data_IF_607102574441
#
_entry.id   IF_607102574441
#
_cell.length_a   1.000
_cell.length_b   1.000
_cell.length_c   1.000
_cell.angle_alpha   90.00
_cell.angle_beta   90.00
_cell.angle_gamma   90.00
#
_symmetry.space_group_name_H-M   'P 1'
#
loop_
_entity.id
_entity.type
_entity.pdbx_description
1 polymer ?
#
# COMPACT_ATOMS: atom_id res chain seq x y z
N UNK A 1 -1.07 -13.85 13.64
CA UNK A 1 -2.17 -13.75 12.00
C UNK A 1 -1.02 -12.92 11.01
N UNK A 2 -1.68 -13.15 9.77
CA UNK A 2 -0.57 -12.65 8.72
C UNK A 2 -0.84 -11.17 8.64
N UNK A 3 0.03 -10.14 8.68
CA UNK A 3 -0.14 -8.96 8.07
C UNK A 3 0.56 -8.58 7.00
N UNK A 4 -0.13 -7.74 6.48
CA UNK A 4 0.75 -6.58 5.13
C UNK A 4 0.88 -5.24 5.06
N UNK A 5 1.87 -4.54 5.36
CA UNK A 5 2.24 -3.32 5.73
C UNK A 5 2.96 -2.97 4.24
N UNK A 6 2.19 -1.79 3.72
CA UNK A 6 2.47 -0.94 2.59
C UNK A 6 2.85 0.31 2.76
N UNK A 7 4.87 0.30 2.29
CA UNK A 7 5.30 1.72 2.37
C UNK A 7 5.75 2.43 1.07
N UNK A 8 5.44 3.45 1.00
CA UNK A 8 5.76 4.44 -0.05
C UNK A 8 6.90 5.40 0.04
N UNK A 9 6.62 6.12 1.78
CA UNK A 9 7.78 6.86 2.70
C UNK A 9 8.81 6.41 3.07
N UNK A 10 10.05 6.58 3.35
CA UNK A 10 10.67 5.90 5.08
C UNK A 10 10.29 6.25 5.88
N UNK A 11 9.21 7.05 6.26
CA UNK A 11 8.34 7.51 7.33
C UNK A 11 6.94 6.27 7.58
N UNK A 12 6.46 5.71 6.75
CA UNK A 12 5.56 4.54 6.82
C UNK A 12 6.58 3.51 6.79
N UNK A 13 7.68 3.52 6.67
CA UNK A 13 8.60 2.24 6.94
C UNK A 13 9.06 1.96 8.38
N UNK A 14 9.10 3.39 8.64
CA UNK A 14 9.71 3.31 10.05
C UNK A 14 8.23 3.19 11.59
N UNK A 15 6.91 3.52 10.90
CA UNK A 15 6.04 3.47 11.67
C UNK A 15 5.45 2.15 11.17
N UNK A 16 5.42 1.48 10.22
CA UNK A 16 4.97 0.00 10.30
C UNK A 16 5.90 -0.83 10.97
N UNK A 17 7.42 -0.47 11.32
CA UNK A 17 8.55 -1.49 12.18
C UNK A 17 7.72 -1.13 13.68
N UNK A 18 7.19 0.27 14.01
CA UNK A 18 6.99 0.64 15.62
C UNK A 18 5.35 -0.61 15.89
N UNK A 19 4.85 -0.42 15.22
CA UNK A 19 3.24 -1.47 14.67
C UNK A 19 3.46 -3.19 14.64
N UNK A 20 4.75 -3.59 14.50
CA UNK A 20 5.61 -5.01 14.63
C UNK A 20 4.48 -5.82 15.34
N UNK A 21 3.86 -6.47 15.52
CA UNK A 21 4.15 -7.36 16.09
C UNK A 21 4.49 -8.49 16.07
N UNK A 22 5.60 -9.16 16.98
CA UNK A 22 6.84 -10.26 16.74
C UNK A 22 5.97 -11.70 16.80
N UNK A 23 4.72 -11.96 17.05
CA UNK A 23 3.75 -12.97 16.90
C UNK A 23 3.07 -13.23 15.79
N UNK A 24 3.32 -12.48 15.31
CA UNK A 24 2.47 -12.55 14.09
C UNK A 24 3.58 -12.43 12.78
N UNK A 25 3.35 -13.14 11.76
CA UNK A 25 3.86 -13.35 10.21
C UNK A 25 3.76 -11.63 9.67
N UNK A 26 4.94 -11.08 9.46
CA UNK A 26 4.93 -9.20 9.23
C UNK A 26 5.33 -9.90 7.91
N UNK A 27 4.84 -9.15 6.66
CA UNK A 27 5.41 -9.22 5.31
C UNK A 27 4.98 -7.37 5.15
N UNK A 28 6.54 -6.76 4.97
CA UNK A 28 6.60 -5.44 4.28
C UNK A 28 6.34 -5.22 2.92
N UNK A 29 5.62 -4.26 1.99
CA UNK A 29 5.76 -3.85 0.95
C UNK A 29 6.45 -2.58 0.66
N UNK A 30 7.70 -2.52 0.15
CA UNK A 30 8.36 -1.42 -0.30
C UNK A 30 8.41 -0.75 -1.67
N UNK A 31 7.90 0.45 -2.08
CA UNK A 31 7.85 0.94 -3.64
C UNK A 31 8.66 1.49 -3.24
N UNK A 32 9.16 1.21 -4.98
CA UNK A 32 10.43 1.69 -5.49
C UNK A 32 10.97 3.48 -5.55
N UNK A 33 9.95 4.26 -4.71
CA UNK A 33 10.15 5.69 -4.86
C UNK A 33 10.87 6.02 -3.30
N UNK A 34 11.28 4.69 -2.67
CA UNK A 34 12.00 5.43 -1.33
C UNK A 34 13.39 4.90 -1.51
N UNK A 35 14.10 6.14 -1.48
CA UNK A 35 15.45 6.47 -1.54
C UNK A 35 16.28 5.34 -0.73
N UNK A 36 17.58 4.87 -1.03
CA UNK A 36 18.49 3.79 -0.22
C UNK A 36 17.59 2.73 -0.10
N UNK A 37 17.13 2.05 -1.16
CA UNK A 37 16.16 1.18 0.03
C UNK A 37 17.11 -0.09 0.32
N UNK A 38 17.79 -1.03 -0.19
CA UNK A 38 18.91 -1.22 0.24
C UNK A 38 19.54 -1.81 0.97
N UNK A 39 19.90 -0.10 1.70
CA UNK A 39 20.52 -0.47 2.74
C UNK A 39 19.37 -0.57 3.88
N UNK A 40 18.38 0.20 3.87
CA UNK A 40 17.48 -0.10 4.77
C UNK A 40 17.32 -1.37 4.95
N UNK A 41 16.46 -2.05 3.87
CA UNK A 41 16.30 -3.48 3.88
C UNK A 41 17.50 -4.41 4.80
N UNK A 42 18.51 -4.01 4.22
CA UNK A 42 20.03 -4.94 4.58
C UNK A 42 19.87 -4.40 6.58
N UNK A 43 19.21 -3.54 7.09
CA UNK A 43 18.80 -3.27 8.49
C UNK A 43 18.05 -3.96 8.82
N UNK A 44 16.95 -3.54 8.21
CA UNK A 44 15.75 -4.44 8.55
C UNK A 44 15.84 -6.16 8.90
N UNK A 45 16.56 -6.71 8.13
CA UNK A 45 16.66 -8.08 8.16
C UNK A 45 17.54 -8.71 9.60
N UNK A 46 18.89 -7.37 9.72
CA UNK A 46 19.46 -7.79 10.63
C UNK A 46 18.72 -7.58 12.29
N UNK A 47 18.01 -6.70 12.30
CA UNK A 47 17.11 -6.41 13.55
C UNK A 47 15.51 -7.20 13.57
N UNK A 48 15.68 -7.39 12.45
CA UNK A 48 13.56 -8.27 12.18
C UNK A 48 13.75 -9.63 11.14
N UNK A 49 14.75 -10.08 11.25
CA UNK A 49 14.63 -11.66 10.92
C UNK A 49 13.67 -12.33 10.10
N UNK A 50 12.41 -12.01 11.23
CA UNK A 50 11.13 -12.54 10.88
C UNK A 50 10.28 -12.02 9.82
N UNK A 51 10.98 -10.74 9.72
CA UNK A 51 10.26 -10.01 8.52
C UNK A 51 10.29 -10.19 6.93
N UNK A 52 9.12 -10.70 6.43
CA UNK A 52 9.69 -10.92 4.76
C UNK A 52 9.26 -9.23 3.89
N UNK A 53 10.36 -8.91 3.22
CA UNK A 53 10.08 -7.98 2.34
C UNK A 53 10.36 -7.77 1.08
N UNK A 54 9.35 -6.94 0.49
CA UNK A 54 8.87 -7.45 -0.76
C UNK A 54 9.58 -5.53 -1.48
N UNK A 55 10.10 -5.45 -2.68
CA UNK A 55 10.05 -4.42 -3.29
C UNK A 55 9.07 -4.95 -4.52
N UNK A 56 8.70 -3.55 -4.74
CA UNK A 56 7.36 -3.16 -5.81
C UNK A 56 7.41 -1.81 -6.68
N UNK A 57 7.39 -2.11 -8.01
CA UNK A 57 6.78 -1.22 -8.71
C UNK A 57 5.93 -0.36 -8.89
N UNK A 58 5.78 1.46 -8.16
CA UNK A 58 4.66 1.63 -8.18
C UNK A 58 4.01 1.79 -9.57
N UNK A 59 4.70 2.01 -10.59
CA UNK A 59 3.94 1.95 -11.60
C UNK A 59 2.89 0.75 -12.45
N UNK A 60 3.16 -0.59 -11.66
CA UNK A 60 2.85 -1.77 -11.47
C UNK A 60 0.72 -0.82 -11.67
N UNK A 61 0.60 -0.41 -10.66
CA UNK A 61 -0.91 -0.17 -10.23
C UNK A 61 -1.36 1.20 -11.14
N UNK A 62 -0.42 2.17 -11.88
CA UNK A 62 -0.84 2.72 -12.68
C UNK A 62 -1.26 2.12 -13.84
N UNK A 63 -1.13 1.02 -14.14
CA UNK A 63 -1.48 0.51 -15.89
C UNK A 63 -3.22 0.38 -15.57
N UNK A 64 -3.83 0.54 -14.79
CA UNK A 64 -5.27 0.11 -14.45
C UNK A 64 -6.09 1.24 -14.75
N UNK A 65 -5.99 2.54 -15.36
CA UNK A 65 -6.65 3.61 -15.78
C UNK A 65 -6.80 3.63 -17.20
N UNK A 66 -5.55 2.71 -17.46
CA UNK A 66 -6.19 2.44 -19.08
C UNK A 66 -6.12 1.68 -19.41
N UNK A 67 -6.25 0.65 -18.83
CA UNK A 67 -6.04 -0.89 -19.72
C UNK A 67 -7.76 -1.03 -19.93
N UNK A 68 -7.83 -1.13 -21.23
CA UNK A 68 -9.00 -2.01 -21.71
C UNK A 68 -8.82 -3.54 -21.28
N UNK A 69 -9.24 -4.01 -20.34
CA UNK A 69 -9.29 -5.47 -19.85
C UNK A 69 -8.84 -6.38 -21.33
N UNK A 70 -8.57 -6.14 -22.26
CA UNK A 70 -8.16 -7.04 -23.56
C UNK A 70 -7.32 -7.84 -23.58
N UNK A 71 -6.60 -8.23 -22.75
CA UNK A 71 -5.63 -8.95 -22.74
C UNK A 71 -5.27 -10.25 -21.74
N UNK A 72 -5.18 -11.52 -22.00
CA UNK A 72 -5.65 -12.71 -20.82
C UNK A 72 -4.08 -12.35 -19.51
N UNK A 73 -3.19 -11.97 -19.86
CA UNK A 73 -2.01 -11.92 -19.28
C UNK A 73 -2.44 -10.41 -18.51
N UNK A 74 -2.70 -9.55 -18.54
CA UNK A 74 -3.53 -8.62 -17.64
C UNK A 74 -4.62 -9.31 -16.74
N UNK A 75 -5.49 -10.07 -17.38
CA UNK A 75 -6.71 -10.50 -16.18
C UNK A 75 -5.89 -11.45 -15.17
N UNK A 76 -4.75 -12.02 -15.89
CA UNK A 76 -4.03 -13.31 -14.89
C UNK A 76 -3.74 -12.24 -13.69
N UNK A 77 -2.86 -11.40 -14.14
CA UNK A 77 -1.98 -11.17 -13.12
C UNK A 77 -2.80 -9.98 -12.21
N UNK A 78 -4.08 -9.83 -12.77
CA UNK A 78 -5.07 -8.56 -11.73
C UNK A 78 -5.60 -9.71 -10.79
N UNK A 79 -5.61 -11.24 -10.97
CA UNK A 79 -6.24 -12.45 -10.28
C UNK A 79 -5.33 -12.72 -9.50
N UNK A 80 -4.03 -12.93 -9.75
CA UNK A 80 -2.86 -12.79 -8.86
C UNK A 80 -2.65 -12.15 -7.97
N UNK A 81 -3.06 -10.83 -8.38
CA UNK A 81 -2.60 -9.68 -7.13
C UNK A 81 -3.77 -9.67 -6.07
N UNK A 82 -4.91 -10.11 -6.31
CA UNK A 82 -6.36 -9.75 -5.77
C UNK A 82 -6.21 -11.08 -4.55
N UNK A 83 -5.47 -12.45 -5.60
CA UNK A 83 -5.16 -13.44 -4.21
C UNK A 83 -4.68 -13.11 -3.06
N UNK A 84 -3.37 -12.67 -3.83
CA UNK A 84 -2.09 -12.23 -3.05
C UNK A 84 -2.87 -11.52 -1.47
N UNK A 85 -3.56 -10.21 -1.59
CA UNK A 85 -3.86 -10.12 -0.60
C UNK A 85 -5.02 -10.37 -0.07
N UNK A 86 -5.63 -11.12 -0.12
CA UNK A 86 -6.49 -11.82 0.31
C UNK A 86 -6.30 -13.07 1.47
N UNK A 87 -4.93 -13.54 0.96
CA UNK A 87 -3.60 -14.41 2.38
C UNK A 87 -3.89 -13.34 3.53
N UNK A 88 -3.92 -12.08 3.64
CA UNK A 88 -3.54 -11.54 5.05
C UNK A 88 -4.54 -11.33 6.03
N UNK A 89 -4.62 -11.15 6.67
CA UNK A 89 -5.71 -11.25 7.95
C UNK A 89 -6.00 -10.06 7.53
N UNK A 90 -4.49 -9.28 8.15
CA UNK A 90 -4.30 -7.73 7.87
C UNK A 90 -3.69 -6.97 6.94
N UNK A 91 -4.49 -6.10 6.52
CA UNK A 91 -3.41 -5.31 5.35
C UNK A 91 -3.50 -3.58 5.65
N UNK A 92 -2.27 -3.03 6.08
CA UNK A 92 -2.01 -1.74 6.53
C UNK A 92 -1.44 -0.99 5.53
N UNK A 93 -1.95 -0.14 4.95
CA UNK A 93 -1.73 1.27 4.32
C UNK A 93 -1.96 2.62 5.10
N UNK A 94 -0.98 3.03 4.64
CA UNK A 94 -0.38 4.65 5.26
C UNK A 94 -0.99 6.30 4.28
N UNK A 95 -2.12 5.50 3.29
CA UNK A 95 -2.48 6.61 2.02
C UNK A 95 -3.34 6.05 0.90
N UNK A 96 -4.58 6.33 1.16
CA UNK A 96 -5.59 5.62 0.63
C UNK A 96 -5.79 6.18 -0.98
N UNK A 97 -4.92 7.17 -1.58
CA UNK A 97 -5.04 8.17 -2.68
C UNK A 97 -3.72 7.28 -3.06
N UNK A 98 -2.97 6.86 -3.14
CA UNK A 98 -1.77 6.22 -3.67
C UNK A 98 -2.44 5.14 -4.49
N UNK A 99 -2.17 4.89 -5.75
CA UNK A 99 -2.17 3.91 -6.59
C UNK A 99 -2.36 2.97 -6.22
N UNK A 100 -2.02 1.96 -5.29
CA UNK A 100 -2.76 0.76 -4.71
C UNK A 100 -3.83 1.15 -3.68
N UNK A 101 -3.94 2.17 -2.79
CA UNK A 101 -4.79 2.46 -2.58
C UNK A 101 -6.62 2.61 -3.30
N UNK A 102 -6.30 3.28 -4.23
CA UNK A 102 -6.97 3.29 -5.16
C UNK A 102 -7.14 1.67 -5.99
N UNK A 103 -6.77 1.07 -5.95
CA UNK A 103 -6.68 -0.65 -6.45
C UNK A 103 -7.66 -1.49 -5.58
N UNK A 104 -7.43 -0.83 -3.89
CA UNK A 104 -7.76 -1.75 -3.24
C UNK A 104 -9.40 -1.10 -3.02
N UNK A 105 -9.74 0.26 -3.65
CA UNK A 105 -10.96 0.78 -3.66
C UNK A 105 -12.07 -0.10 -4.58
N UNK A 106 -10.96 0.03 -5.55
CA UNK A 106 -11.44 -1.00 -7.47
C UNK A 106 -12.41 -2.22 -7.04
N UNK A 107 -11.36 -3.12 -6.61
CA UNK A 107 -11.99 -4.19 -6.05
C UNK A 107 -11.84 -4.82 -4.72
N UNK A 108 -12.60 -3.88 -4.04
CA UNK A 108 -13.08 -3.68 -3.14
C UNK A 108 -11.97 -5.16 -1.67
N UNK A 109 -11.05 -4.76 -1.75
CA UNK A 109 -9.76 -5.29 -0.68
C UNK A 109 -10.40 -4.25 0.14
N UNK A 110 -10.43 -5.09 1.44
CA UNK A 110 -10.46 -4.52 2.84
C UNK A 110 -9.05 -4.55 3.37
N UNK A 111 -8.60 -3.30 3.64
CA UNK A 111 -7.56 -2.41 4.79
C UNK A 111 -7.94 -1.49 5.97
N UNK A 112 -6.80 -1.73 6.55
CA UNK A 112 -6.84 -0.83 7.73
C UNK A 112 -5.74 0.57 7.56
N UNK A 113 -6.20 1.61 7.60
CA UNK A 113 -5.97 2.98 7.24
C UNK A 113 -5.02 3.52 8.59
N UNK A 114 -3.91 3.46 8.21
CA UNK A 114 -2.97 4.06 9.25
C UNK A 114 -2.60 5.48 9.01
N UNK A 115 -3.01 6.32 9.90
CA UNK A 115 -2.94 7.74 9.43
C UNK A 115 -1.13 8.39 9.42
N UNK A 116 -0.78 8.93 8.59
CA UNK A 116 0.82 9.43 8.53
C UNK A 116 0.75 10.62 8.69
N UNK A 117 -0.42 11.51 9.54
CA UNK A 117 -0.63 12.64 10.05
C UNK A 117 -0.47 14.12 9.37
N UNK A 118 0.78 14.20 8.20
CA UNK A 118 0.55 15.53 7.91
C UNK A 118 -0.72 15.65 6.38
N UNK A 119 -0.47 14.36 6.04
CA UNK A 119 -0.76 14.15 4.13
C UNK A 119 -2.48 14.89 4.37
N UNK A 120 -2.96 14.06 5.64
CA UNK A 120 -4.28 13.66 6.03
C UNK A 120 -4.80 15.02 6.62
N UNK A 121 -4.42 15.88 7.29
CA UNK A 121 -4.62 17.40 7.69
C UNK A 121 -4.42 18.32 7.00
N UNK A 122 -3.27 18.16 5.78
CA UNK A 122 -3.08 19.04 4.76
C UNK A 122 -4.37 19.23 3.49
N UNK A 123 -5.06 17.65 3.40
CA UNK A 123 -5.74 17.76 2.50
C UNK A 123 -7.28 18.04 3.08
N UNK A 124 -7.47 17.98 4.53
CA UNK A 124 -9.11 18.47 4.90
C UNK A 124 -9.11 20.01 4.59
N UNK A 125 -7.63 20.74 5.29
CA UNK A 125 -7.77 22.25 5.37
C UNK A 125 -7.36 22.29 3.72
N UNK A 126 -7.49 21.84 2.70
CA UNK A 126 -7.20 22.33 1.12
C UNK A 126 -8.74 22.03 0.31
N UNK A 127 -9.22 21.01 1.41
CA UNK A 127 -10.98 20.80 0.51
C UNK A 127 -11.72 22.05 0.76
N UNK A 128 -11.74 22.43 -0.60
CA UNK A 128 -12.90 23.71 -0.96
C UNK A 128 -13.66 22.24 -1.50
N UNK A 129 -15.10 22.84 -1.24
CA UNK A 129 -16.50 21.88 -1.19
C UNK A 129 -16.22 21.55 -2.64
N UNK A 130 -15.96 22.11 -3.92
CA UNK A 130 -15.93 21.41 -5.23
C UNK A 130 -14.97 19.76 -5.14
N UNK A 131 -14.09 20.06 -4.20
CA UNK A 131 -13.14 18.80 -4.31
C UNK A 131 -13.98 17.77 -3.24
N UNK A 132 -14.66 17.96 -2.61
CA UNK A 132 -15.48 17.22 -1.45
C UNK A 132 -16.38 16.91 -2.46
N UNK A 133 -17.31 17.17 -3.40
CA UNK A 133 -18.33 17.18 -4.65
C UNK A 133 -17.14 15.89 -5.30
N UNK A 134 -16.36 16.37 -5.79
CA UNK A 134 -15.55 15.76 -6.46
C UNK A 134 -14.96 14.24 -6.60
N UNK A 135 -15.06 14.00 -4.95
CA UNK A 135 -14.47 12.94 -4.26
C UNK A 135 -15.59 12.00 -3.86
N UNK A 136 -16.71 12.54 -3.79
CA UNK A 136 -18.29 11.65 -3.69
C UNK A 136 -18.57 11.15 -4.80
N UNK A 137 -18.47 11.79 -6.33
CA UNK A 137 -18.75 11.49 -7.23
C UNK A 137 -17.89 10.37 -7.60
N UNK A 138 -16.71 9.99 -7.42
CA UNK A 138 -15.19 8.93 -7.73
C UNK A 138 -15.98 7.64 -6.67
N UNK A 139 -16.46 7.70 -5.57
CA UNK A 139 -16.70 6.59 -4.94
C UNK A 139 -18.52 5.89 -5.65
#
# INVERSE_FOLDING_TARGET
MKNVYICHTNYHLLLSLIKLNIEDTNDIIIFDDIINVDRIIKNIKEYCPQVQIYIRKNNIYSKFKKISFKTNKVRKWLFEEIEYFKNFNNIYIFNDFTRVGVFFHQYKIIYNLIEDGYNYFSFVKSLSLKSLYLYIKKL
#
